data_IF_795954818304
#
_entry.id   IF_795954818304
#
_cell.length_a   1.000
_cell.length_b   1.000
_cell.length_c   1.000
_cell.angle_alpha   90.00
_cell.angle_beta   90.00
_cell.angle_gamma   90.00
#
_symmetry.space_group_name_H-M   'P 1'
#
loop_
_entity.id
_entity.type
_entity.pdbx_description
1 polymer ?
#
# COMPACT_ATOMS: atom_id res chain seq x y z
N UNK A 1 2.05 -28.56 6.37
CA UNK A 1 2.17 -28.25 5.08
C UNK A 1 2.47 -26.84 4.85
N UNK A 2 3.45 -26.17 4.53
CA UNK A 2 4.22 -24.70 4.16
C UNK A 2 3.18 -24.25 3.01
N UNK A 3 3.09 -23.33 3.28
CA UNK A 3 2.83 -22.23 2.22
C UNK A 3 3.84 -21.89 1.68
N UNK A 4 4.16 -21.12 0.23
CA UNK A 4 5.09 -20.37 -0.67
C UNK A 4 5.11 -19.24 0.21
N UNK A 5 6.21 -19.09 0.71
CA UNK A 5 6.23 -17.32 0.94
C UNK A 5 6.38 -16.33 -0.01
N UNK A 6 6.81 -16.68 -1.35
CA UNK A 6 6.76 -16.10 -1.95
C UNK A 6 5.05 -15.94 -3.03
N UNK A 7 4.75 -16.58 -3.22
CA UNK A 7 3.41 -16.62 -3.43
C UNK A 7 2.65 -15.81 -2.74
N UNK A 8 2.70 -15.90 -1.78
CA UNK A 8 2.23 -15.24 -0.36
C UNK A 8 2.32 -13.89 -0.66
N UNK A 9 3.64 -13.71 -0.70
CA UNK A 9 3.96 -11.64 -0.82
C UNK A 9 3.76 -11.67 -1.92
N UNK A 10 3.46 -11.82 -3.41
CA UNK A 10 3.25 -11.92 -4.65
C UNK A 10 1.86 -11.40 -4.51
N UNK A 11 0.93 -12.01 -4.05
CA UNK A 11 -0.50 -11.73 -3.80
C UNK A 11 -0.82 -11.30 -3.08
N UNK A 12 -0.03 -10.64 -1.95
CA UNK A 12 -0.11 -9.43 -0.93
C UNK A 12 -0.38 -8.20 -1.52
N UNK A 13 1.28 -8.17 -2.41
CA UNK A 13 1.33 -7.00 -3.15
C UNK A 13 0.65 -6.29 -4.17
N UNK A 14 0.09 -7.37 -4.98
CA UNK A 14 -1.22 -7.48 -5.63
C UNK A 14 -2.38 -6.43 -4.93
N UNK A 15 -2.89 -7.32 -3.93
CA UNK A 15 -4.06 -6.83 -3.33
C UNK A 15 -3.63 -5.32 -2.85
N UNK A 16 -2.55 -5.40 -2.27
CA UNK A 16 -2.16 -3.72 -1.90
C UNK A 16 -2.06 -2.49 -3.12
N UNK A 17 -1.83 -3.14 -3.89
CA UNK A 17 -1.54 -1.94 -5.21
C UNK A 17 -2.79 -1.61 -5.65
N UNK A 18 -3.92 -2.75 -5.73
CA UNK A 18 -5.13 -2.60 -6.41
C UNK A 18 -5.81 -1.87 -5.64
N UNK A 19 -5.48 -1.92 -3.85
CA UNK A 19 -6.13 -1.05 -3.14
C UNK A 19 -5.71 0.53 -3.13
N UNK A 20 -4.96 0.71 -3.60
CA UNK A 20 -4.06 1.53 -3.51
C UNK A 20 -4.82 2.89 -4.54
N UNK A 21 -4.60 1.70 -6.16
CA UNK A 21 -5.16 2.38 -6.90
C UNK A 21 -6.83 2.85 -6.73
N UNK A 22 -7.80 2.14 -6.09
CA UNK A 22 -8.79 2.27 -5.33
C UNK A 22 -8.89 3.85 -4.93
N UNK A 23 -8.68 3.51 -4.04
CA UNK A 23 -7.97 4.92 -2.96
C UNK A 23 -8.07 6.26 -3.49
N UNK A 24 -6.75 5.96 -4.28
CA UNK A 24 -6.07 7.32 -5.14
C UNK A 24 -7.18 8.55 -5.09
N UNK A 25 -8.24 8.07 -5.95
CA UNK A 25 -8.94 9.48 -6.28
C UNK A 25 -10.06 10.08 -4.30
N UNK A 26 -9.41 8.98 -3.80
CA UNK A 26 -10.14 9.68 -2.36
C UNK A 26 -9.15 10.09 -1.33
N UNK A 27 -7.93 10.16 -2.35
CA UNK A 27 -6.97 10.76 -0.62
C UNK A 27 -6.19 12.38 -1.07
N UNK A 28 -6.07 12.73 -0.12
CA UNK A 28 -5.59 14.41 -0.22
C UNK A 28 -4.44 14.05 -0.80
N UNK A 29 -3.92 15.83 -1.21
CA UNK A 29 -2.87 15.92 -1.98
C UNK A 29 -1.67 15.55 -1.27
N UNK A 30 -1.84 15.93 0.13
CA UNK A 30 -1.15 15.76 1.06
C UNK A 30 -0.70 14.21 1.61
N UNK A 31 -2.10 13.39 1.46
CA UNK A 31 -1.97 11.80 1.41
C UNK A 31 -1.37 11.09 0.12
N UNK A 32 -1.68 11.89 -0.99
CA UNK A 32 -0.55 10.85 -1.88
C UNK A 32 0.65 11.31 -2.26
N UNK A 33 1.01 12.75 -1.71
CA UNK A 33 2.52 12.90 -1.88
C UNK A 33 3.28 11.65 -0.61
N UNK A 34 2.45 11.66 0.85
CA UNK A 34 3.08 11.03 1.72
C UNK A 34 3.18 9.32 1.08
N UNK A 35 2.37 8.77 0.05
CA UNK A 35 2.56 7.68 -0.64
C UNK A 35 3.65 7.48 -1.38
N UNK A 36 3.66 8.41 -2.04
CA UNK A 36 4.83 8.77 -3.32
C UNK A 36 6.08 8.71 -2.43
N UNK A 37 6.05 9.78 -1.39
CA UNK A 37 7.49 9.75 -0.67
C UNK A 37 7.99 8.55 -0.17
N UNK A 38 6.55 7.58 -0.06
CA UNK A 38 7.45 6.19 0.51
C UNK A 38 7.98 5.44 0.03
N UNK A 39 7.46 5.19 -1.26
CA UNK A 39 7.50 4.40 -2.61
C UNK A 39 9.21 4.70 -3.04
N UNK A 40 9.16 5.91 -3.57
CA UNK A 40 10.29 6.60 -3.53
C UNK A 40 11.65 6.29 -2.95
N UNK A 41 11.15 6.13 -1.44
CA UNK A 41 12.43 5.78 -0.46
C UNK A 41 13.02 4.10 -0.47
N UNK A 42 12.07 3.49 -0.99
CA UNK A 42 12.31 1.99 -1.42
C UNK A 42 12.53 1.81 -2.80
N UNK A 43 12.80 2.21 -3.87
CA UNK A 43 13.04 2.06 -5.23
C UNK A 43 13.89 1.02 -5.46
N UNK A 44 15.01 0.60 -4.72
CA UNK A 44 16.45 -0.64 -5.13
C UNK A 44 15.88 -1.58 -4.15
N UNK A 45 15.07 -1.91 -3.88
CA UNK A 45 14.11 -3.12 -3.16
C UNK A 45 13.54 -4.02 -3.40
N UNK A 46 13.56 -4.06 -4.95
CA UNK A 46 12.48 -4.64 -5.32
C UNK A 46 12.76 -6.37 -5.41
N UNK A 47 11.58 -6.81 -5.00
CA UNK A 47 12.18 -8.74 -4.87
C UNK A 47 12.62 -9.29 -5.90
N UNK A 48 13.94 -10.22 -6.23
CA UNK A 48 13.06 -10.82 -7.62
C UNK A 48 11.91 -11.66 -7.68
N UNK A 49 11.48 -11.85 -9.37
CA UNK A 49 9.82 -11.98 -9.51
C UNK A 49 8.52 -11.14 -9.35
N UNK A 50 9.00 -10.05 -8.19
CA UNK A 50 8.01 -9.39 -8.65
C UNK A 50 7.60 -8.31 -9.50
N UNK A 51 6.50 -8.17 -9.73
CA UNK A 51 6.27 -7.04 -10.84
C UNK A 51 6.61 -5.63 -9.83
N UNK A 52 7.26 -4.96 -10.33
CA UNK A 52 7.68 -3.73 -9.86
C UNK A 52 6.72 -2.96 -9.60
N UNK A 53 5.71 -2.70 -10.80
CA UNK A 53 4.48 -1.89 -10.09
C UNK A 53 3.28 -2.26 -8.76
N UNK A 54 3.68 -3.84 -8.70
CA UNK A 54 2.46 -4.17 -7.59
C UNK A 54 3.52 -3.78 -6.17
N UNK A 55 4.97 -3.77 -6.52
CA UNK A 55 5.55 -3.65 -5.31
C UNK A 55 5.33 -2.04 -4.98
N UNK A 56 5.68 -1.24 -6.07
CA UNK A 56 5.56 0.09 -5.42
C UNK A 56 4.05 0.47 -5.09
N UNK A 57 3.21 -0.34 -5.39
CA UNK A 57 1.85 0.58 -5.34
C UNK A 57 1.93 -0.32 -3.76
N UNK A 58 1.90 -1.66 -3.47
CA UNK A 58 2.22 -2.09 -1.99
C UNK A 58 3.18 -1.32 -1.06
N UNK A 59 4.00 -0.85 -1.14
CA UNK A 59 4.91 -0.04 -0.60
C UNK A 59 4.25 1.19 -0.54
N UNK A 60 3.72 2.19 -1.21
CA UNK A 60 2.81 3.11 -1.28
C UNK A 60 1.57 3.09 -0.07
N UNK A 61 1.16 1.99 -0.19
CA UNK A 61 -0.10 1.81 0.36
C UNK A 61 0.38 2.43 1.99
N UNK A 62 1.43 1.14 2.18
CA UNK A 62 2.64 0.99 3.61
C UNK A 62 2.44 2.64 3.96
N UNK A 63 3.71 3.00 3.19
CA UNK A 63 3.65 4.19 3.64
C UNK A 63 2.47 5.18 3.94
N UNK A 64 1.37 5.46 3.13
CA UNK A 64 0.08 5.83 3.57
C UNK A 64 -0.08 5.49 4.70
N UNK A 65 -0.27 4.42 5.33
CA UNK A 65 -1.53 4.17 6.37
C UNK A 65 0.11 4.08 7.09
N UNK A 66 0.95 4.00 7.41
CA UNK A 66 2.25 4.63 8.27
C UNK A 66 2.37 5.40 8.82
N UNK A 67 2.16 6.75 7.72
CA UNK A 67 2.21 8.24 8.15
C UNK A 67 1.43 8.40 8.53
N UNK A 68 -0.41 8.03 8.26
CA UNK A 68 -1.79 8.43 9.31
C UNK A 68 -1.71 7.92 10.46
N UNK A 69 -1.03 6.92 10.65
CA UNK A 69 -0.81 6.16 12.11
C UNK A 69 0.28 6.87 12.99
N UNK A 70 1.43 7.34 12.74
CA UNK A 70 2.23 8.44 13.07
C UNK A 70 2.00 9.74 13.32
N UNK A 71 0.97 10.53 12.66
CA UNK A 71 0.17 11.69 12.82
C UNK A 71 -0.70 11.34 13.61
N UNK A 72 -0.99 10.03 14.31
CA UNK A 72 -2.35 10.18 15.13
C UNK A 72 -3.47 9.90 14.10
N UNK A 73 -3.67 10.05 12.96
CA UNK A 73 -4.94 10.20 11.85
C UNK A 73 -5.69 8.80 12.37
N UNK A 74 -5.95 8.29 13.30
CA UNK A 74 -6.61 7.04 13.16
C UNK A 74 -7.88 6.82 12.79
N UNK A 75 -8.57 8.09 12.55
CA UNK A 75 -10.20 8.21 11.98
C UNK A 75 -10.29 7.65 10.48
N UNK A 76 -9.01 8.59 10.45
CA UNK A 76 -8.89 8.63 8.51
C UNK A 76 -7.92 7.38 7.98
N UNK A 77 -7.28 6.83 8.81
CA UNK A 77 -6.53 5.67 8.65
C UNK A 77 -7.98 4.54 8.78
N UNK A 78 -8.82 4.36 9.76
CA UNK A 78 -10.22 3.56 9.83
C UNK A 78 -11.19 3.90 9.12
N UNK A 79 -11.44 4.68 8.19
CA UNK A 79 -12.11 5.10 6.93
C UNK A 79 -11.38 5.02 5.74
N UNK A 80 -10.25 4.66 5.55
CA UNK A 80 -9.38 4.29 3.95
C UNK A 80 -9.32 2.75 4.54
N UNK A 81 -9.26 2.28 5.78
CA UNK A 81 -9.14 0.96 5.69
C UNK A 81 -10.63 0.53 5.22
N UNK A 82 -11.76 0.98 5.91
CA UNK A 82 -12.76 0.65 5.80
C UNK A 82 -13.23 0.34 3.92
N UNK A 83 -12.60 2.03 3.38
CA UNK A 83 -13.08 1.71 1.87
C UNK A 83 -12.33 0.37 1.19
N UNK A 84 -11.18 0.00 1.80
CA UNK A 84 -10.40 -1.36 1.21
C UNK A 84 -11.72 -2.50 0.72
N UNK A 85 -11.80 -2.64 2.66
CA UNK A 85 -12.61 -3.93 2.69
C UNK A 85 -13.97 -3.74 1.91
N UNK A 86 -14.35 -2.61 1.65
CA UNK A 86 -16.13 -2.18 1.05
C UNK A 86 -15.53 -3.21 -0.40
N UNK A 87 -14.50 -2.95 -1.10
CA UNK A 87 -13.78 -3.77 -2.01
C UNK A 87 -13.96 -5.15 -2.61
N UNK A 88 -13.98 -5.69 -1.64
CA UNK A 88 -13.58 -7.05 -1.34
C UNK A 88 -14.92 -7.84 -1.68
#
# INVERSE_FOLDING_TARGET
>A
KKLNSRKVELVRCQFQAQALERLWPRLTGEEQEGALRGRNAHVGHVPKNANVADYHGATALEALFGYLYLGGEVSRLRELFGLVMEEL
#
